data_IF_168180798643
#
_entry.id   IF_168180798643
#
_cell.length_a   1.000
_cell.length_b   1.000
_cell.length_c   1.000
_cell.angle_alpha   90.00
_cell.angle_beta   90.00
_cell.angle_gamma   90.00
#
_symmetry.space_group_name_H-M   'P 1'
#
loop_
_entity.id
_entity.type
_entity.pdbx_description
1 polymer ?
#
# COMPACT_ATOMS: atom_id res chain seq x y z
N UNK A 1 2.67 13.00 -12.61
CA UNK A 1 2.43 11.08 -12.28
C UNK A 1 3.78 10.68 -13.41
N UNK A 2 4.63 10.54 -12.17
CA UNK A 2 5.76 9.89 -12.66
C UNK A 2 5.88 7.85 -13.58
N UNK A 3 4.66 7.33 -12.75
CA UNK A 3 4.38 6.22 -13.08
C UNK A 3 3.00 5.88 -13.28
N UNK A 4 2.67 6.44 -14.62
CA UNK A 4 1.84 5.84 -15.75
C UNK A 4 -0.02 5.55 -14.73
N UNK A 5 -0.60 6.26 -13.86
CA UNK A 5 -1.48 6.01 -13.43
C UNK A 5 -1.42 5.41 -11.71
N UNK A 6 -0.03 4.46 -11.37
CA UNK A 6 -0.30 4.10 -10.43
C UNK A 6 -0.08 5.01 -8.95
N UNK A 7 -0.48 4.38 -8.10
CA UNK A 7 -0.30 5.12 -6.52
C UNK A 7 -0.34 4.10 -5.37
N UNK A 8 0.18 4.85 -4.45
CA UNK A 8 0.45 3.45 -3.10
C UNK A 8 0.07 4.39 -1.54
N UNK A 9 -0.46 3.01 -0.96
CA UNK A 9 -1.40 3.72 -0.17
C UNK A 9 -0.42 2.54 0.86
N UNK A 10 -0.73 3.20 2.38
CA UNK A 10 -0.16 2.27 3.76
C UNK A 10 -1.65 1.88 4.07
N UNK A 11 -1.32 0.81 4.55
CA UNK A 11 -3.37 0.34 4.58
C UNK A 11 -2.79 0.18 6.57
N UNK A 12 -4.28 1.29 6.61
CA UNK A 12 -4.14 1.53 8.34
C UNK A 12 -5.01 0.36 8.98
N UNK A 13 -6.04 -0.04 8.18
CA UNK A 13 -7.04 -1.20 9.60
C UNK A 13 -7.21 -2.55 8.78
N UNK A 14 -7.38 -3.63 9.78
CA UNK A 14 -7.90 -4.81 9.33
C UNK A 14 -8.53 -4.73 8.98
N UNK A 15 -9.63 -4.40 7.75
CA UNK A 15 -10.89 -4.73 7.20
C UNK A 15 -11.11 -5.69 6.18
N UNK A 16 -9.61 -5.72 5.43
CA UNK A 16 -9.22 -6.63 4.16
C UNK A 16 -8.57 -7.80 4.77
N UNK A 17 -8.29 -8.61 6.10
CA UNK A 17 -7.22 -9.16 6.35
C UNK A 17 -8.29 -10.46 6.42
N UNK A 18 -7.45 -11.98 5.72
CA UNK A 18 -6.24 -11.82 5.98
C UNK A 18 -5.75 -11.39 4.57
N UNK A 19 -6.36 -11.08 3.63
CA UNK A 19 -5.80 -11.24 2.11
C UNK A 19 -4.86 -9.80 2.02
N UNK A 20 -5.45 -8.93 2.76
CA UNK A 20 -4.24 -7.33 2.92
C UNK A 20 -4.24 -6.88 4.46
N UNK A 21 -2.99 -7.08 5.35
CA UNK A 21 -2.35 -6.95 6.60
C UNK A 21 -2.47 -5.48 6.70
N UNK A 22 -2.95 -4.72 8.25
CA UNK A 22 -2.42 -3.58 8.65
C UNK A 22 -1.11 -3.30 8.42
N UNK A 23 -0.59 -2.31 8.48
CA UNK A 23 0.99 -2.23 7.60
C UNK A 23 1.57 -2.67 6.44
N UNK A 24 0.56 -3.32 5.79
CA UNK A 24 1.01 -3.07 4.16
C UNK A 24 0.92 -2.05 3.82
N UNK A 25 1.68 -2.04 2.25
CA UNK A 25 1.30 -1.13 1.40
C UNK A 25 0.56 -1.72 0.24
N UNK A 26 -0.23 -1.15 -0.33
CA UNK A 26 -0.91 -1.52 -1.61
C UNK A 26 -0.50 -0.86 -2.96
N UNK A 27 -0.27 -1.12 -3.67
CA UNK A 27 -0.13 -0.20 -5.21
C UNK A 27 -1.48 -0.59 -5.61
N UNK A 28 -2.36 0.30 -6.53
CA UNK A 28 -3.12 0.42 -7.03
C UNK A 28 -3.32 1.13 -8.40
N UNK A 29 -3.81 0.76 -9.47
CA UNK A 29 -3.70 1.38 -10.75
C UNK A 29 -5.11 1.56 -11.30
N UNK A 30 -5.53 2.62 -11.56
CA UNK A 30 -6.39 2.99 -12.53
C UNK A 30 -7.29 2.66 -13.68
N UNK A 31 -8.28 1.44 -14.00
CA UNK A 31 -8.87 0.82 -14.46
C UNK A 31 -10.10 1.77 -15.18
N UNK A 32 -9.79 0.98 -16.50
CA UNK A 32 -11.46 1.40 -17.26
C UNK A 32 -13.08 0.82 -17.01
N UNK A 33 -12.46 -0.93 -16.54
CA UNK A 33 -13.44 -1.64 -15.91
C UNK A 33 -12.96 -2.25 -15.01
N UNK A 34 -14.21 -2.61 -13.73
CA UNK A 34 -13.91 -3.18 -12.75
C UNK A 34 -14.59 -4.28 -12.90
N UNK A 35 -14.54 -5.67 -12.33
CA UNK A 35 -15.22 -6.58 -12.26
C UNK A 35 -15.74 -6.94 -10.37
N UNK A 36 -16.42 -8.10 -10.80
CA UNK A 36 -16.43 -8.59 -9.23
C UNK A 36 -15.22 -9.63 -8.70
N UNK A 37 -15.00 -9.62 -7.66
CA UNK A 37 -13.97 -9.94 -6.84
C UNK A 37 -12.76 -8.86 -6.69
N UNK A 38 -12.46 -8.18 -7.41
CA UNK A 38 -11.54 -7.16 -7.12
C UNK A 38 -11.56 -6.72 -6.14
N UNK A 39 -10.11 -5.82 -6.05
CA UNK A 39 -9.90 -5.54 -4.40
C UNK A 39 -9.63 -3.74 -4.85
N UNK A 40 -10.37 -2.66 -4.99
CA UNK A 40 -10.27 -1.92 -5.20
C UNK A 40 -10.37 -0.59 -3.79
N UNK A 41 -9.40 0.33 -4.38
CA UNK A 41 -9.69 1.71 -3.62
C UNK A 41 -10.22 2.58 -3.83
N UNK A 42 -11.39 3.24 -2.88
CA UNK A 42 -11.95 4.49 -3.48
C UNK A 42 -12.33 5.49 -2.30
N UNK A 43 -12.93 6.39 -2.59
CA UNK A 43 -13.23 7.52 -1.57
C UNK A 43 -14.29 7.31 -1.14
N UNK A 44 -15.05 7.24 0.41
CA UNK A 44 -16.19 6.88 0.28
C UNK A 44 -16.90 8.53 0.49
N UNK A 45 -17.88 8.41 0.47
CA UNK A 45 -18.64 10.04 1.18
C UNK A 45 -18.21 11.66 2.12
N UNK A 46 -17.70 10.32 3.00
CA UNK A 46 -17.10 11.07 4.47
C UNK A 46 -15.42 11.82 3.81
N UNK A 47 -15.62 11.56 2.16
CA UNK A 47 -13.59 11.43 1.55
C UNK A 47 -12.51 10.91 2.15
N UNK A 48 -13.02 9.72 3.26
CA UNK A 48 -11.84 8.71 3.44
C UNK A 48 -11.43 7.93 2.47
N UNK A 49 -10.39 7.68 2.59
CA UNK A 49 -9.66 5.97 1.68
C UNK A 49 -9.96 5.29 2.14
N UNK A 50 -11.09 4.25 1.23
CA UNK A 50 -11.15 2.75 1.65
C UNK A 50 -10.81 2.00 0.72
N UNK A 51 -10.42 0.69 1.19
CA UNK A 51 -9.70 -0.43 0.01
C UNK A 51 -10.67 -1.82 0.84
N UNK A 52 -11.63 -2.05 -0.42
CA UNK A 52 -12.49 -3.03 -0.29
C UNK A 52 -13.03 -3.76 -1.81
N UNK A 53 -13.51 -5.14 -1.61
CA UNK A 53 -13.74 -5.90 -2.36
C UNK A 53 -15.36 -5.46 -3.01
N UNK A 54 -15.18 -5.54 -4.47
CA UNK A 54 -16.08 -5.70 -5.61
C UNK A 54 -17.23 -6.70 -5.01
N UNK A 55 -18.38 -6.67 -4.55
CA UNK A 55 -18.90 -8.41 -4.24
C UNK A 55 -20.54 -8.31 -5.04
N UNK A 56 -20.90 -7.25 -5.65
CA UNK A 56 -21.73 -7.02 -6.82
C UNK A 56 -21.86 -5.55 -7.49
N UNK A 57 -22.60 -5.74 -8.28
CA UNK A 57 -22.77 -4.71 -9.45
C UNK A 57 -24.14 -4.28 -9.25
N UNK A 58 -24.61 -3.56 -8.94
CA UNK A 58 -25.76 -2.45 -8.82
C UNK A 58 -25.94 -1.44 -9.22
N UNK A 59 -27.02 -0.56 -9.39
CA UNK A 59 -27.65 1.07 -10.05
C UNK A 59 -27.29 1.42 -8.54
N UNK A 60 -27.10 3.08 -8.56
CA UNK A 60 -27.60 4.13 -7.82
C UNK A 60 -27.47 5.43 -8.37
N UNK A 61 -28.75 5.32 -7.90
CA UNK A 61 -29.50 6.86 -9.24
C UNK A 61 -29.52 6.77 -10.68
N UNK A 62 -29.79 5.16 -11.15
CA UNK A 62 -29.55 5.20 -12.20
C UNK A 62 -28.02 5.11 -13.24
N UNK A 63 -27.23 5.14 -12.30
CA UNK A 63 -25.76 4.63 -12.84
C UNK A 63 -25.51 3.34 -12.07
N UNK A 64 -24.34 3.04 -13.11
CA UNK A 64 -23.61 1.71 -12.51
C UNK A 64 -23.06 2.33 -10.97
N UNK A 65 -23.12 0.98 -10.02
CA UNK A 65 -22.03 1.07 -9.41
C UNK A 65 -22.32 -0.20 -8.72
N UNK A 66 -21.58 -0.73 -7.61
CA UNK A 66 -20.89 -1.71 -6.86
C UNK A 66 -20.96 -1.47 -5.12
N UNK A 67 -21.64 -2.88 -4.90
CA UNK A 67 -21.95 -2.82 -3.55
C UNK A 67 -20.72 -3.47 -3.10
N UNK A 68 -19.77 -2.91 -1.77
CA UNK A 68 -18.40 -3.46 -1.47
C UNK A 68 -18.69 -3.82 -0.28
N UNK A 69 -17.55 -4.74 0.34
CA UNK A 69 -17.13 -5.35 1.70
C UNK A 69 -15.90 -5.84 1.89
N UNK A 70 -15.31 -5.17 2.80
CA UNK A 70 -13.81 -6.37 3.79
C UNK A 70 -13.96 -7.01 3.63
N UNK A 71 -13.02 -8.49 3.55
CA UNK A 71 -13.04 -9.54 3.84
C UNK A 71 -12.53 -9.96 5.42
N UNK A 72 -12.07 -8.93 5.75
CA UNK A 72 -12.80 -9.33 7.61
C UNK A 72 -13.97 -9.22 8.05
N UNK A 73 -14.76 -8.26 7.37
CA UNK A 73 -16.13 -7.53 8.23
C UNK A 73 -17.31 -8.96 7.86
N UNK A 74 -18.18 -8.68 8.77
CA UNK A 74 -19.17 -9.95 8.68
C UNK A 74 -20.12 -9.54 7.40
N UNK A 75 -20.23 -8.18 7.23
CA UNK A 75 -21.72 -7.38 6.56
C UNK A 75 -20.95 -6.37 5.17
N UNK A 76 -21.38 -6.54 4.10
CA UNK A 76 -21.28 -5.49 3.11
C UNK A 76 -21.70 -4.05 3.61
N UNK A 77 -20.83 -3.16 3.53
CA UNK A 77 -21.07 -1.61 3.45
C UNK A 77 -22.15 -1.08 3.30
N UNK A 78 -22.48 -0.19 4.18
CA UNK A 78 -24.16 0.12 4.00
C UNK A 78 -24.07 1.14 2.32
N UNK A 79 -23.55 1.74 1.88
CA UNK A 79 -23.44 2.65 0.84
C UNK A 79 -22.65 1.93 -0.42
N UNK A 80 -23.14 2.00 -1.33
CA UNK A 80 -22.41 1.38 -2.58
C UNK A 80 -21.73 2.77 -3.42
N UNK A 81 -20.70 2.25 -4.39
CA UNK A 81 -19.73 3.32 -4.61
C UNK A 81 -19.83 3.52 -6.34
N UNK A 82 -19.76 4.21 -6.67
CA UNK A 82 -19.83 4.38 -8.65
C UNK A 82 -18.71 4.70 -8.76
N UNK A 83 -18.31 4.56 -10.17
CA UNK A 83 -16.96 4.81 -11.13
C UNK A 83 -16.37 5.81 -10.16
N UNK A 84 -16.78 6.75 -10.61
CA UNK A 84 -16.02 8.34 -10.18
C UNK A 84 -15.69 8.18 -8.45
N UNK A 85 -16.33 7.11 -7.88
CA UNK A 85 -15.67 7.36 -6.71
C UNK A 85 -14.35 6.22 -6.54
N UNK A 86 -13.89 5.54 -7.81
CA UNK A 86 -12.72 4.51 -7.45
C UNK A 86 -11.56 5.12 -7.78
N UNK A 87 -10.67 5.02 -7.00
CA UNK A 87 -9.12 5.70 -7.37
C UNK A 87 -8.59 4.78 -8.38
N UNK A 88 -8.54 3.37 -8.13
CA UNK A 88 -7.91 2.37 -8.91
C UNK A 88 -8.05 0.83 -7.93
N UNK A 89 -7.23 -0.03 -9.20
CA UNK A 89 -7.75 -1.25 -8.33
C UNK A 89 -6.33 -2.03 -7.85
N UNK A 90 -6.56 -2.52 -6.57
CA UNK A 90 -4.81 -2.94 -5.93
C UNK A 90 -4.81 -3.89 -7.07
N UNK A 91 -3.24 -3.96 -7.68
CA UNK A 91 -2.51 -4.44 -8.22
C UNK A 91 -1.03 -5.45 -7.94
N UNK A 92 -1.00 -4.63 -6.78
CA UNK A 92 0.39 -5.55 -6.00
C UNK A 92 -0.07 -4.69 -4.78
N UNK A 93 0.49 -6.01 -3.47
CA UNK A 93 0.41 -5.70 -1.90
C UNK A 93 1.77 -6.02 -1.56
N UNK A 94 2.49 -4.83 -1.02
CA UNK A 94 3.53 -5.22 -0.42
C UNK A 94 4.10 -5.55 1.21
N UNK A 95 3.88 -6.46 1.45
CA UNK A 95 3.77 -6.71 2.83
C UNK A 95 4.55 -6.31 3.86
N UNK A 96 4.45 -5.82 4.93
CA UNK A 96 5.13 -4.72 6.33
C UNK A 96 6.32 -4.02 6.01
N UNK A 97 6.29 -3.45 4.94
CA UNK A 97 7.09 -2.77 4.47
C UNK A 97 6.81 -0.84 4.68
N UNK A 98 5.63 -0.86 5.40
CA UNK A 98 4.71 0.03 5.95
C UNK A 98 5.01 0.49 7.20
N UNK A 99 5.85 -0.91 7.88
CA UNK A 99 6.22 -0.38 9.23
C UNK A 99 7.44 0.37 8.80
N UNK A 100 8.52 -0.11 7.95
CA UNK A 100 10.20 0.65 7.80
C UNK A 100 9.42 2.19 7.26
N UNK A 101 8.64 2.17 6.88
CA UNK A 101 7.92 3.67 5.57
C UNK A 101 7.85 4.67 7.22
N UNK A 102 6.83 4.14 7.99
CA UNK A 102 6.68 4.75 9.12
C UNK A 102 7.64 5.01 10.23
N UNK A 103 8.41 3.96 10.58
CA UNK A 103 9.64 3.94 11.14
C UNK A 103 10.88 5.31 10.44
N UNK A 104 11.16 5.29 9.46
CA UNK A 104 11.83 6.10 8.73
C UNK A 104 11.51 7.48 8.76
N UNK A 105 10.07 8.28 9.23
CA UNK A 105 9.39 9.03 9.36
C UNK A 105 9.87 9.83 10.93
N UNK A 106 10.14 8.69 11.67
CA UNK A 106 10.31 9.43 13.28
C UNK A 106 11.99 9.48 13.28
N UNK A 107 12.37 10.70 14.02
CA UNK A 107 13.58 11.12 14.28
C UNK A 107 14.74 10.02 14.27
N UNK A 108 14.70 8.91 15.05
CA UNK A 108 15.24 7.07 15.89
C UNK A 108 15.52 6.73 14.60
N UNK A 109 14.34 6.54 13.83
CA UNK A 109 14.17 5.56 12.27
C UNK A 109 15.65 6.56 11.37
N UNK A 110 15.32 7.60 11.05
CA UNK A 110 16.10 8.32 10.03
C UNK A 110 17.70 8.05 10.44
N UNK A 111 17.93 8.60 11.42
CA UNK A 111 19.37 8.59 11.91
C UNK A 111 20.06 6.97 11.77
N UNK A 112 18.90 6.00 12.36
CA UNK A 112 19.53 4.13 12.00
C UNK A 112 19.80 4.66 10.59
N UNK A 113 18.65 4.28 9.95
CA UNK A 113 18.78 4.23 8.57
C UNK A 113 20.15 4.88 7.51
N UNK A 114 20.58 6.06 8.14
CA UNK A 114 21.98 6.88 7.71
C UNK A 114 22.39 5.99 8.59
N UNK A 115 22.95 6.02 9.54
CA UNK A 115 23.96 5.47 10.36
C UNK A 115 24.78 3.80 10.00
N UNK A 116 23.69 3.33 9.83
CA UNK A 116 23.96 1.73 9.55
C UNK A 116 24.69 1.44 8.36
N UNK A 117 24.56 1.94 6.78
CA UNK A 117 25.03 1.63 5.87
C UNK A 117 26.24 2.76 5.76
N UNK A 118 26.10 3.71 6.56
CA UNK A 118 27.26 4.62 6.40
C UNK A 118 28.30 3.60 7.32
N UNK A 119 27.98 3.46 8.50
CA UNK A 119 29.32 2.00 9.86
C UNK A 119 29.66 1.20 8.53
N UNK A 120 28.71 0.86 7.81
CA UNK A 120 28.98 -0.40 6.98
C UNK A 120 30.69 -0.46 6.06
N UNK A 121 29.86 0.79 5.24
CA UNK A 121 30.81 1.29 4.27
C UNK A 121 32.22 1.84 4.49
N UNK A 122 32.15 2.63 6.19
CA UNK A 122 33.92 2.93 6.55
C UNK A 122 34.40 1.71 7.36
N UNK A 123 33.40 0.30 7.91
CA UNK A 123 33.89 -0.74 8.16
C UNK A 123 34.75 -1.68 7.13
N UNK A 124 34.33 -1.97 6.19
CA UNK A 124 34.32 -2.74 4.53
C UNK A 124 35.80 -1.52 3.97
N UNK A 125 35.67 -0.63 4.37
CA UNK A 125 37.37 0.18 3.76
C UNK A 125 38.24 0.18 4.85
N UNK A 126 38.21 0.04 6.11
CA UNK A 126 38.72 -0.03 7.36
C UNK A 126 39.39 -1.97 7.16
N UNK A 127 38.68 -2.83 6.84
CA UNK A 127 38.95 -3.91 6.37
C UNK A 127 39.59 -3.93 4.89
N UNK A 128 39.81 -3.26 4.29
CA UNK A 128 40.19 -3.66 3.09
C UNK A 128 42.02 -2.77 3.26
N UNK A 129 42.41 -2.00 3.75
CA UNK A 129 43.54 -1.31 4.39
C UNK A 129 44.38 -2.17 5.33
N UNK A 130 43.86 -2.63 6.09
CA UNK A 130 44.40 -3.37 6.84
C UNK A 130 44.42 -5.50 6.20
N UNK A 131 43.84 -5.51 5.12
CA UNK A 131 44.26 -6.61 4.47
C UNK A 131 45.02 -6.37 2.96
N UNK A 132 45.98 -5.18 2.80
CA UNK A 132 46.38 -4.77 2.27
C UNK A 132 48.14 -5.20 2.74
N UNK A 133 48.85 -6.57 2.32
CA UNK A 133 50.14 -7.09 2.94
C UNK A 133 51.66 -6.26 2.08
N UNK A 134 52.15 -5.79 2.80
CA UNK A 134 53.35 -5.22 1.91
C UNK A 134 53.85 -6.31 1.22
N UNK A 135 54.18 -5.69 -0.28
CA UNK A 135 55.09 -6.27 -1.11
C UNK A 135 55.97 -6.38 -0.68
N UNK A 136 56.91 -7.68 0.03
CA UNK A 136 58.31 -7.51 0.28
C UNK A 136 58.81 -7.37 -1.42
#
# INVERSE_FOLDING_TARGET
NIFGGYRSYLVQSGSMEPAIMTGDIIVINSQNVYAINDVVTFRDEENRIVTHRLIESTEKDGNPAFATKGDANRSQDFETINYGQILGKVVLVVPKLGYLVAFSKTMPGLIILILIPAFMFVLDELLKINNVKPKN
#
